data_IF_879971840664
#
_entry.id   IF_879971840664
#
_cell.length_a   1.000
_cell.length_b   1.000
_cell.length_c   1.000
_cell.angle_alpha   90.00
_cell.angle_beta   90.00
_cell.angle_gamma   90.00
#
_symmetry.space_group_name_H-M   'P 1'
#
loop_
_entity.id
_entity.type
_entity.pdbx_description
1 polymer ?
#
# COMPACT_ATOMS: atom_id res chain seq x y z
N UNK A 1 15.57 -23.87 61.63
CA UNK A 1 14.60 -23.96 61.29
C UNK A 1 14.15 -22.53 60.81
N UNK A 2 14.24 -21.35 61.63
CA UNK A 2 13.16 -20.29 60.94
C UNK A 2 13.72 -19.54 60.15
N UNK A 3 15.13 -19.48 59.77
CA UNK A 3 16.11 -18.80 58.94
C UNK A 3 15.65 -19.42 57.31
N UNK A 4 15.51 -20.69 57.60
CA UNK A 4 15.03 -21.75 56.06
C UNK A 4 13.50 -21.02 55.63
N UNK A 5 12.58 -20.73 56.66
CA UNK A 5 11.38 -20.35 56.55
C UNK A 5 10.99 -19.28 55.62
N UNK A 6 11.94 -18.12 56.14
CA UNK A 6 11.69 -17.06 55.87
C UNK A 6 12.98 -16.96 54.88
N UNK A 7 13.27 -17.47 54.22
CA UNK A 7 14.59 -17.41 53.13
C UNK A 7 13.40 -17.87 52.01
N UNK A 8 12.45 -18.80 52.43
CA UNK A 8 11.66 -19.29 51.06
C UNK A 8 10.36 -18.55 50.60
N UNK A 9 9.77 -17.89 52.17
CA UNK A 9 8.72 -16.59 51.77
C UNK A 9 9.38 -15.64 51.32
N UNK A 10 10.50 -15.32 51.21
CA UNK A 10 11.48 -14.07 50.35
C UNK A 10 11.67 -14.75 49.00
N UNK A 11 11.81 -15.69 48.67
CA UNK A 11 11.95 -16.64 47.33
C UNK A 11 10.36 -16.57 46.66
N UNK A 12 9.58 -16.87 47.19
CA UNK A 12 8.02 -16.52 46.85
C UNK A 12 8.03 -15.60 46.36
N UNK A 13 7.82 -14.12 47.16
CA UNK A 13 7.52 -13.08 46.85
C UNK A 13 8.17 -12.91 45.56
N UNK A 14 9.73 -13.17 45.56
CA UNK A 14 10.69 -12.69 44.11
C UNK A 14 9.92 -13.23 43.21
N UNK A 15 9.90 -14.69 43.10
CA UNK A 15 9.51 -15.67 41.76
C UNK A 15 8.06 -14.53 41.57
N UNK A 16 7.08 -14.14 42.34
CA UNK A 16 5.61 -13.74 41.71
C UNK A 16 5.89 -12.31 41.19
N UNK A 17 7.09 -11.76 42.17
CA UNK A 17 7.29 -10.24 41.57
C UNK A 17 7.84 -10.28 40.09
N UNK A 18 8.87 -11.12 39.96
CA UNK A 18 9.53 -11.57 38.36
C UNK A 18 8.72 -12.03 37.48
N UNK A 19 7.49 -12.84 37.69
CA UNK A 19 6.63 -13.29 36.68
C UNK A 19 5.75 -12.11 35.98
N UNK A 20 5.40 -11.34 37.24
CA UNK A 20 4.07 -10.02 36.77
C UNK A 20 5.15 -9.14 36.43
N UNK A 21 6.25 -9.10 36.45
CA UNK A 21 7.33 -7.99 35.66
C UNK A 21 7.32 -8.43 34.37
N UNK A 22 7.75 -9.41 34.55
CA UNK A 22 7.97 -10.30 32.92
C UNK A 22 6.62 -10.31 31.92
N UNK A 23 5.17 -11.07 32.35
CA UNK A 23 4.09 -10.39 31.85
C UNK A 23 3.56 -8.92 31.42
N UNK A 24 4.43 -7.87 32.17
CA UNK A 24 4.12 -6.57 32.26
C UNK A 24 5.22 -6.12 30.75
N UNK A 25 6.22 -6.63 30.76
CA UNK A 25 7.21 -6.03 29.61
C UNK A 25 6.48 -7.44 28.32
N UNK A 26 6.52 -8.45 28.39
CA UNK A 26 5.70 -8.91 27.25
C UNK A 26 4.43 -8.50 26.87
N UNK A 27 3.54 -8.13 27.61
CA UNK A 27 2.41 -6.84 26.82
C UNK A 27 2.80 -5.66 26.43
N UNK A 28 3.95 -5.26 26.92
CA UNK A 28 4.23 -3.86 26.69
C UNK A 28 5.05 -3.98 25.21
N UNK A 29 5.65 -5.10 25.14
CA UNK A 29 6.32 -5.77 23.52
C UNK A 29 5.14 -5.98 22.40
N UNK A 30 4.18 -6.52 22.98
CA UNK A 30 3.10 -6.77 22.18
C UNK A 30 2.04 -5.74 21.84
N UNK A 31 1.79 -4.77 22.87
CA UNK A 31 0.99 -3.13 22.61
C UNK A 31 2.13 -2.55 21.69
N UNK A 32 3.40 -2.22 21.84
CA UNK A 32 4.40 -1.57 20.74
C UNK A 32 4.10 -2.39 18.98
N UNK A 33 4.17 -3.72 19.37
CA UNK A 33 4.15 -4.70 17.94
C UNK A 33 2.95 -4.40 17.11
N UNK A 34 1.66 -4.23 17.81
CA UNK A 34 0.60 -4.36 17.61
C UNK A 34 0.65 -2.72 17.19
N UNK A 35 0.60 -1.97 17.75
CA UNK A 35 0.77 -0.32 17.12
C UNK A 35 1.57 -0.29 15.94
N UNK A 36 2.64 -1.23 15.98
CA UNK A 36 3.40 -0.79 14.68
C UNK A 36 2.89 -1.31 13.65
N UNK A 37 2.08 -2.66 13.79
CA UNK A 37 1.93 -3.29 12.26
C UNK A 37 0.35 -2.59 11.92
N UNK A 38 -0.68 -1.75 12.98
CA UNK A 38 -1.49 -0.96 12.48
C UNK A 38 -1.09 0.76 11.78
N UNK A 39 0.04 1.02 12.36
CA UNK A 39 0.41 2.63 11.94
C UNK A 39 1.18 2.24 10.24
N UNK A 40 1.34 0.92 10.06
CA UNK A 40 2.52 0.37 9.27
C UNK A 40 1.31 -0.21 7.50
N UNK A 41 0.08 -0.45 8.25
CA UNK A 41 -1.02 -0.64 7.61
C UNK A 41 -1.75 0.37 6.99
N UNK A 42 -1.76 1.44 7.58
CA UNK A 42 -2.44 2.35 7.67
C UNK A 42 -1.77 3.33 6.50
N UNK A 43 -0.28 3.64 6.45
CA UNK A 43 0.74 3.57 5.65
C UNK A 43 0.43 2.77 4.28
N UNK A 44 0.24 2.11 4.08
CA UNK A 44 -0.53 0.93 2.81
C UNK A 44 -1.56 1.61 2.33
N UNK A 45 -2.63 1.44 3.41
CA UNK A 45 -3.76 2.32 2.66
C UNK A 45 -4.06 3.70 2.29
N UNK A 46 -2.88 4.37 2.44
CA UNK A 46 -3.10 5.79 2.40
C UNK A 46 -2.07 5.55 0.98
N UNK A 47 -0.92 5.30 0.83
CA UNK A 47 -0.16 5.44 -0.29
C UNK A 47 -0.37 4.10 -1.63
N UNK A 48 -0.77 3.17 -1.16
CA UNK A 48 -1.34 2.17 -2.08
C UNK A 48 -2.54 2.39 -3.04
N UNK A 49 -3.12 3.19 -3.89
CA UNK A 49 -3.94 3.40 -4.62
C UNK A 49 -4.52 1.91 -4.68
N UNK A 50 -5.98 2.23 -3.83
CA UNK A 50 -6.92 1.25 -3.98
C UNK A 50 -6.88 0.34 -5.42
N UNK A 51 -7.20 -1.22 -5.20
CA UNK A 51 -6.85 -1.84 -6.26
C UNK A 51 -8.08 -1.51 -7.75
N UNK A 52 -9.34 -1.11 -7.00
CA UNK A 52 -10.59 -0.55 -7.94
C UNK A 52 -10.13 0.32 -8.61
N UNK A 53 -9.19 1.32 -8.17
CA UNK A 53 -8.90 2.56 -9.06
C UNK A 53 -7.89 2.27 -9.81
N UNK A 54 -6.64 1.10 -9.57
CA UNK A 54 -6.36 0.66 -10.43
C UNK A 54 -6.88 -0.11 -11.94
N UNK A 55 -7.94 -0.60 -11.14
CA UNK A 55 -8.49 -1.10 -12.46
C UNK A 55 -9.64 -0.22 -13.39
N UNK A 56 -10.16 0.47 -12.49
CA UNK A 56 -11.01 1.82 -13.06
C UNK A 56 -9.96 2.34 -14.16
N UNK A 57 -8.65 2.56 -13.68
CA UNK A 57 -8.09 3.52 -14.78
C UNK A 57 -7.56 2.78 -16.21
N UNK A 58 -6.91 1.40 -15.82
CA UNK A 58 -6.48 0.03 -16.80
C UNK A 58 -8.04 -0.79 -17.33
N UNK A 59 -9.31 -0.42 -17.06
CA UNK A 59 -10.30 -0.77 -18.21
C UNK A 59 -10.57 0.79 -18.83
N UNK A 60 -10.25 1.78 -18.07
CA UNK A 60 -10.36 2.78 -18.79
C UNK A 60 -9.68 3.27 -20.19
N UNK A 61 -8.38 2.74 -20.43
CA UNK A 61 -7.48 2.46 -20.87
C UNK A 61 -7.77 1.59 -22.20
N UNK A 62 -7.87 0.33 -21.77
CA UNK A 62 -8.40 -0.76 -22.29
C UNK A 62 -9.98 -0.45 -23.23
N UNK A 63 -10.70 0.23 -22.26
CA UNK A 63 -11.98 0.58 -23.21
C UNK A 63 -11.91 2.09 -24.10
N UNK A 64 -10.83 2.71 -24.02
CA UNK A 64 -10.70 3.35 -24.97
C UNK A 64 -9.95 2.79 -26.10
N UNK A 65 -8.80 1.69 -25.84
CA UNK A 65 -8.19 1.29 -27.20
C UNK A 65 -9.22 0.53 -27.75
N UNK A 66 -9.81 -0.41 -27.20
CA UNK A 66 -11.24 -1.03 -27.62
C UNK A 66 -11.99 -0.46 -28.39
N UNK A 67 -12.60 0.21 -28.22
CA UNK A 67 -13.59 1.42 -28.79
C UNK A 67 -13.44 2.25 -29.82
N UNK A 68 -12.21 2.65 -30.20
CA UNK A 68 -11.43 4.04 -30.76
C UNK A 68 -10.47 2.90 -31.87
N UNK A 69 -10.28 1.23 -31.65
CA UNK A 69 -8.83 0.87 -32.19
C UNK A 69 -7.51 1.39 -32.33
N UNK A 70 -6.98 2.04 -31.22
CA UNK A 70 -5.94 3.09 -31.12
C UNK A 70 -4.80 2.24 -31.46
N UNK A 71 -4.14 2.41 -32.50
CA UNK A 71 -2.81 2.17 -32.48
C UNK A 71 -1.44 2.76 -32.16
N UNK A 72 -1.52 2.36 -30.55
CA UNK A 72 -0.50 2.69 -29.47
C UNK A 72 1.06 1.88 -29.54
N UNK A 73 1.56 3.04 -30.39
CA UNK A 73 3.60 2.35 -30.21
C UNK A 73 4.40 3.34 -29.52
N UNK A 74 5.56 2.91 -29.55
CA UNK A 74 6.31 3.55 -28.77
C UNK A 74 7.66 3.82 -29.98
N UNK A 75 7.37 5.05 -30.00
CA UNK A 75 8.33 6.28 -30.74
C UNK A 75 9.32 6.24 -29.75
N UNK A 76 10.68 6.54 -29.54
CA UNK A 76 12.12 6.73 -28.88
C UNK A 76 11.51 6.92 -27.68
N UNK A 77 10.75 5.89 -26.46
CA UNK A 77 10.47 6.36 -25.43
C UNK A 77 9.41 7.10 -25.06
N UNK A 78 8.62 7.35 -26.38
CA UNK A 78 7.36 8.44 -26.24
C UNK A 78 6.21 7.48 -26.51
N UNK A 79 4.73 7.53 -25.99
CA UNK A 79 3.72 6.84 -26.49
C UNK A 79 3.38 7.76 -27.53
N UNK A 80 2.64 6.90 -28.65
CA UNK A 80 2.34 7.60 -30.02
C UNK A 80 1.11 7.13 -30.23
N UNK A 81 0.66 7.76 -30.98
CA UNK A 81 -1.24 7.35 -31.37
C UNK A 81 -0.74 7.38 -32.88
N UNK A 82 -1.51 7.04 -34.00
CA UNK A 82 -1.91 6.99 -35.10
C UNK A 82 -3.14 8.67 -35.08
N UNK A 83 -2.57 9.63 -36.38
CA UNK A 83 -3.74 10.63 -36.62
C UNK A 83 -4.08 10.70 -37.73
N UNK A 84 -5.10 11.07 -38.43
CA UNK A 84 -5.66 12.01 -39.95
C UNK A 84 -4.58 13.33 -39.70
N UNK A 85 -3.26 13.02 -40.28
CA UNK A 85 -2.72 14.14 -40.64
C UNK A 85 -3.58 15.44 -41.28
N UNK A 86 -4.44 15.39 -41.97
CA UNK A 86 -5.16 16.27 -42.52
C UNK A 86 -6.50 16.63 -41.82
N UNK A 87 -7.15 15.95 -40.78
CA UNK A 87 -8.22 16.08 -39.77
C UNK A 87 -7.51 16.24 -38.86
N UNK A 88 -7.06 17.66 -38.89
CA UNK A 88 -6.95 18.19 -37.32
C UNK A 88 -7.88 19.66 -37.13
N UNK A 89 -8.37 19.61 -36.12
CA UNK A 89 -9.06 21.11 -35.94
C UNK A 89 -8.43 21.93 -34.39
N UNK A 90 -9.00 23.21 -34.73
CA UNK A 90 -8.47 24.00 -33.76
C UNK A 90 -7.53 25.49 -34.14
N UNK A 91 -7.71 26.56 -33.50
CA UNK A 91 -6.87 27.77 -35.03
C UNK A 91 -5.32 27.12 -35.06
N UNK A 92 -4.71 26.62 -34.05
CA UNK A 92 -3.67 25.93 -34.42
C UNK A 92 -3.32 24.48 -34.82
N UNK A 93 -4.49 23.76 -35.28
CA UNK A 93 -4.28 22.30 -35.45
C UNK A 93 -3.67 21.50 -34.22
N UNK A 94 -3.72 21.67 -33.29
CA UNK A 94 -3.47 21.18 -32.16
C UNK A 94 -4.61 19.76 -31.75
N UNK A 95 -5.62 19.76 -32.21
CA UNK A 95 -6.48 18.49 -32.26
C UNK A 95 -6.52 18.01 -33.21
N UNK A 96 -5.98 16.65 -33.05
CA UNK A 96 -6.06 15.82 -34.56
C UNK A 96 -6.82 14.35 -34.38
N UNK A 97 -7.87 14.19 -35.15
CA UNK A 97 -8.80 13.26 -35.42
C UNK A 97 -8.03 11.42 -35.43
N UNK A 98 -8.34 10.70 -34.36
CA UNK A 98 -6.92 9.34 -34.25
C UNK A 98 -8.11 8.42 -35.36
N UNK A 99 -6.87 8.23 -36.14
CA UNK A 99 -7.32 6.86 -37.47
C UNK A 99 -7.03 5.82 -36.75
N UNK A 100 -8.73 5.23 -36.71
CA UNK A 100 -9.12 3.97 -35.87
C UNK A 100 -8.54 3.05 -37.30
N UNK A 101 -7.69 1.78 -36.77
CA UNK A 101 -6.75 1.04 -37.60
C UNK A 101 -7.71 0.07 -38.43
#
# INVERSE_FOLDING_TARGET
QEATRALQGRIHELDKATDKLNYRFIALLCAIFLSLVLVFLSFIFLFIPSFDEIKERRAEAAWLEQRYNLDIRNCNDKSCVRVMKNDCHGTNKDYCVIDPK
#
